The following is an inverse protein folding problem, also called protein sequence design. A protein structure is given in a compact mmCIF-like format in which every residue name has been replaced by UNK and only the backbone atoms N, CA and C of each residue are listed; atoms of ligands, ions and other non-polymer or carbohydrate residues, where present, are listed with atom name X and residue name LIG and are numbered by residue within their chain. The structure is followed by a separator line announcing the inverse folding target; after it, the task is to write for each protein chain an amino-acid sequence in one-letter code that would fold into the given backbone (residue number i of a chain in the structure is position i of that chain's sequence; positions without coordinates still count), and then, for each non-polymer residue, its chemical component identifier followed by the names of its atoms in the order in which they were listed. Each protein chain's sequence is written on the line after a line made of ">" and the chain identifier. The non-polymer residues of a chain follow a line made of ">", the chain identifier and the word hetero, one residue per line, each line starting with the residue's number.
data_IF_488576013707
#
_entry.id   IF_488576013707
#
_cell.length_a   1.000
_cell.length_b   1.000
_cell.length_c   1.000
_cell.angle_alpha   90.00
_cell.angle_beta   90.00
_cell.angle_gamma   90.00
#
_symmetry.space_group_name_H-M   'P 1'
#
loop_
_entity.id
_entity.type
_entity.pdbx_description
1 polymer ?
#
# COMPACT_ATOMS: atom_id res chain seq x y z
N UNK A 1 4.33 -2.38 9.60
CA UNK A 1 5.69 -2.54 10.53
C UNK A 1 7.01 -2.09 10.49
N UNK A 2 7.36 -1.96 9.14
CA UNK A 2 8.82 -1.13 8.73
C UNK A 2 9.02 0.10 9.22
N UNK A 3 7.90 0.84 8.17
CA UNK A 3 7.94 2.17 8.05
C UNK A 3 7.82 3.09 9.73
N UNK A 4 7.25 3.02 10.59
CA UNK A 4 7.32 3.20 11.68
C UNK A 4 8.58 3.13 12.54
N UNK A 5 9.34 1.68 12.66
CA UNK A 5 10.44 1.93 12.89
C UNK A 5 11.76 2.53 12.31
N UNK A 6 11.62 3.04 11.14
CA UNK A 6 12.36 4.18 9.83
C UNK A 6 12.08 5.37 10.67
N UNK A 7 10.51 5.50 10.98
CA UNK A 7 10.06 6.74 11.07
C UNK A 7 10.38 7.42 12.57
N UNK A 8 10.00 5.92 13.47
CA UNK A 8 10.15 6.42 15.02
C UNK A 8 11.72 7.65 15.83
N UNK A 9 12.29 7.61 15.22
CA UNK A 9 13.36 8.26 15.72
C UNK A 9 13.14 9.76 15.51
N UNK A 10 12.25 10.04 14.07
CA UNK A 10 11.65 11.21 13.42
C UNK A 10 10.94 12.21 14.04
N UNK A 11 10.78 11.61 14.99
CA UNK A 11 8.94 12.04 15.78
C UNK A 11 9.13 11.12 17.06
N UNK A 12 8.45 12.26 18.01
CA UNK A 12 7.94 11.84 19.52
C UNK A 12 6.57 11.57 19.77
N UNK A 13 5.99 11.64 18.61
CA UNK A 13 4.35 10.46 18.67
C UNK A 13 4.94 9.08 18.35
N UNK A 14 4.71 8.27 19.42
CA UNK A 14 4.69 6.59 19.45
C UNK A 14 3.70 6.26 18.50
N UNK A 15 4.64 6.30 17.01
CA UNK A 15 3.77 5.75 15.64
C UNK A 15 3.11 4.40 16.12
N UNK A 16 3.65 3.22 16.59
CA UNK A 16 3.25 2.46 17.18
C UNK A 16 1.52 2.43 17.70
N UNK A 17 1.16 3.10 18.63
CA UNK A 17 0.08 3.69 18.55
C UNK A 17 -1.11 3.79 17.74
N UNK A 18 -0.59 4.24 16.62
CA UNK A 18 -1.68 4.66 15.75
C UNK A 18 -2.67 3.91 14.99
N UNK A 19 -3.76 3.59 14.76
CA UNK A 19 -4.21 3.36 13.76
C UNK A 19 -3.95 3.09 12.78
N UNK A 20 -3.34 1.75 12.61
CA UNK A 20 -2.60 1.69 11.22
C UNK A 20 -3.82 0.23 10.00
N UNK A 21 -3.33 0.66 9.16
CA UNK A 21 -4.12 -0.10 7.86
C UNK A 21 -2.84 -0.21 6.92
N UNK A 22 -2.33 -1.66 6.98
CA UNK A 22 -1.25 -2.23 6.16
C UNK A 22 -1.92 -2.86 5.17
N UNK A 23 -2.18 -2.09 3.77
CA UNK A 23 -3.11 -3.00 2.65
C UNK A 23 -2.55 -3.84 2.44
N UNK A 24 -1.06 -4.15 2.23
CA UNK A 24 -0.23 -5.25 1.59
C UNK A 24 -0.33 -6.56 2.73
N UNK A 25 -0.36 -6.53 4.71
CA UNK A 25 -0.25 -7.37 5.29
C UNK A 25 -1.92 -7.70 5.50
N UNK A 26 -2.78 -6.81 5.18
CA UNK A 26 -3.96 -7.73 5.37
C UNK A 26 -4.35 -8.51 4.00
N UNK A 27 -3.83 -7.72 2.83
CA UNK A 27 -3.81 -9.04 1.64
C UNK A 27 -3.33 -10.02 2.07
N UNK A 28 -2.22 -10.11 2.36
CA UNK A 28 -0.86 -11.01 2.57
C UNK A 28 -1.90 -12.05 3.61
N UNK A 29 -2.89 -11.25 4.78
CA UNK A 29 -3.28 -12.24 6.04
C UNK A 29 -4.56 -13.06 4.97
N UNK A 30 -5.02 -12.45 3.57
CA UNK A 30 -6.90 -12.55 3.39
C UNK A 30 -6.45 -13.53 2.39
N UNK A 31 -4.93 -13.39 1.65
CA UNK A 31 -5.07 -14.55 0.48
C UNK A 31 -3.96 -15.54 0.48
N UNK A 32 -2.98 -15.79 1.60
CA UNK A 32 -1.88 -16.69 1.87
C UNK A 32 -0.45 -16.47 1.12
N UNK A 33 -0.53 -15.08 0.73
CA UNK A 33 1.01 -14.92 -0.24
C UNK A 33 1.12 -13.64 -0.49
N UNK A 34 2.25 -13.24 -0.73
CA UNK A 34 2.50 -11.13 -0.87
C UNK A 34 1.76 -10.96 -2.03
N UNK A 35 1.21 -10.11 -2.36
CA UNK A 35 1.16 -9.35 -3.94
C UNK A 35 1.88 -7.92 -3.74
N UNK A 36 2.54 -7.59 -4.65
CA UNK A 36 3.15 -6.38 -4.78
C UNK A 36 2.01 -4.99 -5.14
N UNK A 37 2.21 -3.61 -4.37
CA UNK A 37 1.89 -2.68 -4.71
C UNK A 37 1.16 -1.84 -6.32
N UNK A 38 2.32 -2.34 -7.07
CA UNK A 38 2.43 -2.18 -8.36
C UNK A 38 1.12 -3.09 -9.04
N UNK A 39 0.99 -4.66 -8.60
CA UNK A 39 0.18 -5.50 -8.87
C UNK A 39 -1.79 -4.97 -8.96
N UNK A 40 -1.57 -4.49 -7.43
CA UNK A 40 -2.47 -3.90 -7.04
C UNK A 40 -3.27 -2.97 -7.92
N UNK A 41 -2.17 -1.81 -8.51
CA UNK A 41 -2.52 -0.76 -8.88
C UNK A 41 -2.93 -0.78 -10.21
N UNK A 42 -2.19 -1.87 -10.79
CA UNK A 42 -2.82 -2.51 -12.70
C UNK A 42 -3.87 -3.00 -12.48
N UNK A 43 -4.36 -3.94 -11.63
CA UNK A 43 -5.69 -4.38 -11.78
C UNK A 43 -6.56 -4.07 -11.41
N UNK A 44 -6.69 -2.86 -9.87
CA UNK A 44 -7.57 -2.69 -9.09
C UNK A 44 -7.80 -1.04 -9.69
N UNK A 45 -6.42 -0.26 -10.50
CA UNK A 45 -7.03 1.21 -10.88
C UNK A 45 -6.64 1.18 -12.50
N UNK A 46 -6.22 0.13 -12.95
CA UNK A 46 -5.98 0.38 -14.92
C UNK A 46 -4.57 0.95 -14.72
N UNK A 47 -3.90 1.34 -13.86
CA UNK A 47 -2.42 2.53 -13.77
C UNK A 47 -1.35 1.47 -13.98
N UNK A 48 -0.25 1.62 -14.33
CA UNK A 48 0.99 1.33 -14.39
C UNK A 48 1.85 1.79 -13.23
N UNK A 49 2.32 0.89 -12.56
CA UNK A 49 3.29 1.15 -11.77
C UNK A 49 4.45 1.87 -12.45
N UNK A 50 5.68 2.49 -12.57
CA UNK A 50 6.53 2.34 -13.24
C UNK A 50 7.91 1.84 -12.42
N UNK A 51 7.84 0.89 -12.06
CA UNK A 51 9.20 0.70 -10.81
C UNK A 51 9.05 -0.74 -9.74
N UNK A 52 9.60 -1.62 -9.50
CA UNK A 52 9.55 -2.50 -8.38
C UNK A 52 10.44 -2.23 -7.47
N UNK A 53 10.61 -2.56 -5.83
CA UNK A 53 10.89 -2.47 -5.17
C UNK A 53 12.65 -2.21 -4.83
N UNK A 54 12.97 -2.10 -5.55
CA UNK A 54 14.26 -1.83 -5.49
C UNK A 54 14.95 -0.63 -6.48
N UNK A 55 13.97 0.20 -7.07
CA UNK A 55 14.15 0.94 -7.93
C UNK A 55 14.47 2.31 -7.38
N UNK A 56 13.94 2.40 -5.74
CA UNK A 56 14.27 3.55 -4.87
C UNK A 56 15.80 3.75 -4.28
N UNK A 57 16.27 2.14 -4.43
CA UNK A 57 17.98 1.97 -4.04
C UNK A 57 18.27 2.62 -4.56
N UNK A 58 18.32 1.98 -6.36
CA UNK A 58 19.37 2.01 -7.52
C UNK A 58 19.30 3.84 -7.79
N UNK A 59 17.87 4.51 -7.91
CA UNK A 59 18.51 5.81 -8.11
C UNK A 59 18.82 6.55 -6.28
N UNK A 60 18.46 6.59 -4.97
CA UNK A 60 19.33 7.16 -4.17
C UNK A 60 21.25 6.75 -4.39
N UNK A 61 21.41 5.50 -4.89
CA UNK A 61 22.97 4.88 -5.07
C UNK A 61 23.50 5.64 -6.27
N UNK A 62 22.39 6.09 -7.32
CA UNK A 62 22.90 6.80 -8.45
C UNK A 62 22.73 8.60 -8.21
N UNK A 63 22.25 9.15 -6.92
CA UNK A 63 22.13 10.67 -6.97
C UNK A 63 21.09 10.97 -7.59
N UNK A 64 19.94 10.36 -7.74
CA UNK A 64 19.18 10.69 -8.56
C UNK A 64 17.55 11.37 -7.89
N UNK A 65 17.91 12.60 -7.66
CA UNK A 65 17.00 12.76 -5.93
C UNK A 65 15.80 13.32 -6.70
N UNK A 66 15.74 14.15 -8.30
CA UNK A 66 14.57 14.20 -8.51
C UNK A 66 13.41 13.15 -8.73
N UNK A 67 14.41 12.29 -9.48
CA UNK A 67 13.40 10.79 -9.80
C UNK A 67 12.77 10.06 -8.24
N UNK A 68 13.87 10.04 -7.41
CA UNK A 68 13.64 8.92 -6.22
C UNK A 68 12.42 9.87 -5.22
N UNK A 69 12.81 11.22 -5.08
CA UNK A 69 11.22 11.70 -5.17
C UNK A 69 10.14 11.65 -5.65
N UNK A 70 10.00 11.54 -6.67
CA UNK A 70 8.74 11.70 -8.07
C UNK A 70 8.17 9.90 -7.58
N UNK A 71 9.17 8.74 -7.92
CA UNK A 71 8.91 7.51 -7.32
C UNK A 71 8.36 7.33 -5.97
N UNK A 72 8.63 8.26 -4.74
CA UNK A 72 8.03 7.81 -3.63
C UNK A 72 6.95 8.43 -3.42
N UNK A 73 6.86 10.61 -4.00
CA UNK A 73 5.50 10.37 -4.16
C UNK A 73 4.12 9.84 -5.03
N UNK A 74 4.84 9.35 -5.69
CA UNK A 74 3.70 8.00 -6.66
C UNK A 74 3.45 6.73 -5.85
N UNK A 75 4.47 6.48 -5.13
CA UNK A 75 3.70 5.22 -4.21
C UNK A 75 3.07 5.46 -3.08
N UNK A 76 3.15 6.65 -2.31
CA UNK A 76 1.97 7.31 -1.64
C UNK A 76 0.82 7.61 -2.09
N UNK A 77 0.82 8.25 -3.47
CA UNK A 77 -0.20 8.65 -4.09
C UNK A 77 -1.19 7.21 -4.28
N UNK A 78 -0.48 6.39 -5.20
CA UNK A 78 -1.28 5.29 -5.53
C UNK A 78 -1.62 4.16 -4.56
N UNK A 79 -0.99 4.39 -3.30
CA UNK A 79 -1.16 3.95 -2.16
C UNK A 79 -2.63 4.29 -1.65
N UNK A 80 -2.80 6.00 -1.49
CA UNK A 80 -3.70 6.18 -1.07
C UNK A 80 -4.96 6.04 -1.88
N UNK A 81 -4.83 6.16 -3.30
CA UNK A 81 -6.29 5.55 -4.14
C UNK A 81 -6.56 4.41 -4.01
N UNK A 82 -5.57 3.44 -4.00
CA UNK A 82 -6.23 1.97 -3.10
C UNK A 82 -6.96 1.93 -2.35
N UNK A 83 -6.40 2.60 -1.33
CA UNK A 83 -6.96 2.61 0.01
C UNK A 83 -8.75 3.53 -0.42
N UNK A 84 -8.52 4.24 -0.66
CA UNK A 84 -10.16 5.16 -1.64
C UNK A 84 -10.74 3.89 -1.89
N UNK A 85 -10.61 3.61 -2.85
CA UNK A 85 -10.91 2.29 -3.95
C UNK A 85 -12.04 0.98 -2.95
N UNK A 86 -10.61 0.84 -1.75
CA UNK A 86 -11.19 -0.57 -1.32
C UNK A 86 -12.04 -0.11 0.02
N UNK A 87 -12.27 1.54 0.80
CA UNK A 87 -13.01 2.02 1.40
C UNK A 87 -14.36 2.44 0.69
N UNK A 88 -14.46 2.11 -0.34
CA UNK A 88 -15.85 2.86 -1.15
C UNK A 88 -16.57 1.50 -2.05
N UNK A 89 -15.72 0.29 -2.49
CA UNK A 89 -16.16 -0.42 -2.98
C UNK A 89 -15.68 -2.18 -2.33
N UNK A 90 -15.33 -2.22 -1.32
CA UNK A 90 -15.34 -3.07 -0.14
C UNK A 90 -14.50 -4.41 -1.25
N UNK A 91 -13.85 -4.08 -1.83
CA UNK A 91 -12.48 -5.08 -2.80
C UNK A 91 -11.41 -4.48 -3.37
N UNK A 92 -10.63 -5.02 -3.47
CA UNK A 92 -9.55 -4.88 -4.43
C UNK A 92 -9.29 -6.00 -5.63
N UNK A 93 -8.66 -5.55 -6.88
CA UNK A 93 -8.51 -6.51 -7.81
C UNK A 93 -7.48 -7.15 -7.95
N UNK A 94 -6.90 -8.27 -7.70
CA UNK A 94 -5.67 -8.82 -8.14
C UNK A 94 -6.44 -10.37 -9.19
N UNK A 95 -4.93 -10.24 -9.83
CA UNK A 95 -4.70 -11.45 -10.61
C UNK A 95 -3.92 -13.05 -9.96
N UNK A 96 -5.29 -13.72 -9.79
CA UNK A 96 -5.16 -15.54 -9.53
C UNK A 96 -3.92 -15.67 -9.77
N UNK A 97 -3.20 -16.94 -9.68
CA UNK A 97 -1.91 -18.03 -10.61
C UNK A 97 -2.73 -18.29 -11.75
N UNK A 98 -3.82 -18.58 -11.44
CA UNK A 98 -4.73 -19.33 -13.02
C UNK A 98 -4.86 -18.53 -14.16
N UNK A 99 -4.63 -17.03 -13.35
CA UNK A 99 -4.62 -15.80 -15.10
C UNK A 99 -5.60 -15.05 -14.82
N UNK A 100 -7.04 -15.21 -14.07
CA UNK A 100 -8.12 -14.88 -13.69
C UNK A 100 -7.92 -13.45 -12.77
N UNK A 101 -8.65 -12.58 -13.42
CA UNK A 101 -8.77 -11.62 -12.49
C UNK A 101 -9.99 -11.63 -11.34
N UNK A 102 -9.54 -11.44 -9.79
CA UNK A 102 -10.58 -11.72 -9.11
C UNK A 102 -10.89 -10.68 -7.89
N UNK A 103 -11.93 -11.03 -7.52
CA UNK A 103 -12.10 -9.58 -6.06
C UNK A 103 -11.43 -9.98 -4.87
N UNK A 104 -10.19 -9.45 -4.44
CA UNK A 104 -10.05 -9.81 -2.87
C UNK A 104 -10.74 -8.73 -1.90
N UNK A 105 -12.21 -9.44 -0.91
CA UNK A 105 -12.60 -8.02 -0.14
C UNK A 105 -11.95 -7.88 0.48
N UNK A 106 -12.56 -6.64 0.84
CA UNK A 106 -11.99 -5.70 1.99
C UNK A 106 -13.10 -5.20 3.06
N UNK A 107 -12.71 -4.71 3.98
CA UNK A 107 -13.51 -3.90 4.78
C UNK A 107 -12.90 -2.65 5.31
N UNK A 108 -13.01 -1.36 4.64
CA UNK A 108 -12.14 -0.15 4.79
C UNK A 108 -12.83 0.82 5.43
N UNK A 109 -14.32 0.52 5.53
CA UNK A 109 -15.24 1.77 5.90
C UNK A 109 -14.86 2.02 7.57
N UNK A 110 -15.02 3.57 7.63
CA UNK A 110 -14.52 4.24 8.66
C UNK A 110 -15.10 3.69 10.22
N UNK A 111 -16.41 2.98 9.88
CA UNK A 111 -16.83 2.64 11.39
C UNK A 111 -15.87 1.46 11.23
N UNK A 112 -15.54 0.55 10.48
CA UNK A 112 -14.17 -0.72 11.28
C UNK A 112 -13.04 -0.06 11.49
N UNK A 113 -12.47 1.39 11.04
CA UNK A 113 -11.12 1.41 11.27
C UNK A 113 -11.27 2.35 11.98
N UNK A 114 -12.59 3.33 12.61
CA UNK A 114 -12.43 4.64 13.56
C UNK A 114 -13.46 4.20 14.79
N UNK A 115 -14.42 3.39 14.46
CA UNK A 115 -15.76 3.30 15.70
C UNK A 115 -15.40 2.36 16.64
N UNK A 116 -14.26 2.05 16.94
CA UNK A 116 -14.07 1.44 18.30
C UNK A 116 -13.80 2.28 19.29
N UNK A 117 -14.31 3.90 19.16
CA UNK A 117 -13.91 4.24 20.22
C UNK A 117 -15.16 4.52 21.18
N UNK A 118 -15.43 3.51 22.41
CA UNK A 118 -17.04 3.88 23.13
C UNK A 118 -16.18 2.76 24.11
#
# INVERSE_FOLDING_TARGET
>A
RFDYRVLQPYTQVRLADLPTLDILEELHALLGHRISLGHLVEKTLGEAKTGDGLLALELYAAGRWEELESYCRQDVYLTRRLFEFGATEGYLLYQHRQGAVVRAPVDWREERLFGGGG
#
